data_IF_506590396467
#
_entry.id   IF_506590396467
#
_cell.length_a   1.000
_cell.length_b   1.000
_cell.length_c   1.000
_cell.angle_alpha   90.00
_cell.angle_beta   90.00
_cell.angle_gamma   90.00
#
_symmetry.space_group_name_H-M   'P 1'
#
loop_
_entity.id
_entity.type
_entity.pdbx_description
1 polymer ?
#
# COMPACT_ATOMS: atom_id res chain seq x y z
N UNK A 1 -33.40 -10.47 -17.39
CA UNK A 1 -31.82 -10.12 -17.16
C UNK A 1 -31.41 -11.50 -17.32
N UNK A 2 -31.02 -11.62 -18.54
CA UNK A 2 -30.11 -12.95 -19.09
C UNK A 2 -29.32 -13.06 -18.23
N UNK A 3 -29.53 -14.27 -17.37
CA UNK A 3 -28.57 -15.13 -16.62
C UNK A 3 -27.50 -15.19 -17.85
N UNK A 4 -26.21 -15.22 -16.92
CA UNK A 4 -25.09 -15.29 -17.63
C UNK A 4 -24.69 -16.15 -17.25
N UNK A 5 -24.08 -17.09 -18.63
CA UNK A 5 -23.65 -18.21 -18.51
C UNK A 5 -22.31 -18.75 -17.72
N UNK A 6 -22.13 -19.83 -17.12
CA UNK A 6 -20.66 -20.06 -16.46
C UNK A 6 -19.88 -19.53 -17.11
N UNK A 7 -19.50 -19.77 -18.42
CA UNK A 7 -18.57 -19.98 -18.93
C UNK A 7 -18.18 -18.34 -19.08
N UNK A 8 -18.87 -17.22 -19.30
CA UNK A 8 -18.96 -15.99 -19.38
C UNK A 8 -18.88 -14.92 -18.06
N UNK A 9 -18.84 -16.01 -17.08
CA UNK A 9 -18.31 -15.40 -15.71
C UNK A 9 -17.15 -15.63 -15.68
N UNK A 10 -16.96 -17.17 -15.72
CA UNK A 10 -15.26 -17.38 -15.72
C UNK A 10 -14.78 -16.13 -16.52
N UNK A 11 -14.59 -16.57 -17.63
CA UNK A 11 -14.36 -15.05 -18.68
C UNK A 11 -14.14 -14.17 -17.96
N UNK A 12 -15.06 -13.09 -17.44
CA UNK A 12 -15.11 -11.90 -16.95
C UNK A 12 -14.14 -12.11 -15.55
N UNK A 13 -14.12 -13.12 -14.74
CA UNK A 13 -13.11 -13.37 -13.34
C UNK A 13 -11.79 -13.53 -14.17
N UNK A 14 -11.67 -14.28 -15.12
CA UNK A 14 -10.34 -14.53 -15.92
C UNK A 14 -9.55 -13.10 -16.41
N UNK A 15 -10.14 -12.26 -16.97
CA UNK A 15 -9.91 -10.98 -17.10
C UNK A 15 -10.18 -9.86 -15.85
N UNK A 16 -10.23 -10.37 -15.11
CA UNK A 16 -10.18 -9.24 -13.44
C UNK A 16 -8.66 -9.67 -13.31
N UNK A 17 -8.23 -11.35 -13.11
CA UNK A 17 -7.17 -11.61 -12.62
C UNK A 17 -5.91 -10.98 -13.83
N UNK A 18 -6.62 -10.93 -14.97
CA UNK A 18 -5.09 -10.31 -15.90
C UNK A 18 -4.86 -8.97 -15.26
N UNK A 19 -6.25 -8.30 -15.09
CA UNK A 19 -6.13 -6.58 -14.69
C UNK A 19 -5.54 -6.41 -13.69
N UNK A 20 -5.46 -7.23 -12.87
CA UNK A 20 -4.85 -7.34 -11.19
C UNK A 20 -3.06 -7.49 -11.63
N UNK A 21 -3.01 -8.41 -12.57
CA UNK A 21 -1.78 -8.87 -13.07
C UNK A 21 -1.03 -7.33 -13.38
N UNK A 22 -1.65 -7.06 -14.37
CA UNK A 22 -1.21 -5.93 -14.85
C UNK A 22 -0.88 -4.73 -14.22
N UNK A 23 -2.15 -4.16 -13.02
CA UNK A 23 -1.80 -3.38 -12.25
C UNK A 23 -1.23 -3.39 -10.96
N UNK A 24 -0.84 -4.64 -10.48
CA UNK A 24 0.04 -4.58 -9.97
C UNK A 24 1.95 -4.48 -10.42
N UNK A 25 2.11 -4.29 -11.52
CA UNK A 25 2.94 -4.29 -12.54
C UNK A 25 3.32 -2.72 -12.18
N UNK A 26 2.33 -2.28 -13.25
CA UNK A 26 2.32 -0.61 -13.43
C UNK A 26 2.31 -0.22 -11.94
N UNK A 27 1.74 -0.53 -10.52
CA UNK A 27 2.11 0.26 -9.21
C UNK A 27 3.67 0.25 -8.99
N UNK A 28 4.58 -0.78 -9.73
CA UNK A 28 5.76 -0.91 -8.89
C UNK A 28 6.39 0.34 -10.48
N UNK A 29 6.09 0.64 -11.11
CA UNK A 29 6.68 1.58 -12.60
C UNK A 29 7.26 2.37 -11.89
N UNK A 30 6.94 3.41 -10.66
CA UNK A 30 7.64 4.37 -10.02
C UNK A 30 8.46 4.17 -9.30
N UNK A 31 8.91 3.19 -8.70
CA UNK A 31 9.67 2.24 -8.12
C UNK A 31 11.06 2.40 -8.68
N UNK A 32 10.70 1.31 -9.88
CA UNK A 32 11.74 0.85 -10.81
C UNK A 32 12.71 2.40 -11.22
N UNK A 33 11.81 3.04 -12.05
CA UNK A 33 12.12 4.19 -12.46
C UNK A 33 13.23 4.88 -11.22
N UNK A 34 12.91 5.00 -9.95
CA UNK A 34 13.12 5.69 -8.88
C UNK A 34 14.66 4.73 -8.60
N UNK A 35 14.48 3.64 -8.80
CA UNK A 35 16.26 3.04 -8.34
C UNK A 35 16.78 3.06 -9.80
N UNK A 36 16.66 3.09 -10.92
CA UNK A 36 17.20 3.56 -11.84
C UNK A 36 17.90 4.71 -12.46
N UNK A 37 16.80 5.70 -11.79
CA UNK A 37 17.51 7.02 -11.50
C UNK A 37 18.35 7.23 -11.18
N UNK A 38 18.69 6.48 -9.79
CA UNK A 38 19.38 6.75 -8.17
C UNK A 38 20.90 6.19 -8.81
N UNK A 39 21.14 4.75 -9.50
CA UNK A 39 21.97 3.97 -9.92
C UNK A 39 22.56 4.99 -11.15
N UNK A 40 21.62 5.60 -11.95
CA UNK A 40 22.47 6.54 -12.90
C UNK A 40 23.06 7.88 -12.54
N UNK A 41 22.88 8.03 -11.09
CA UNK A 41 23.22 9.49 -10.48
C UNK A 41 22.69 10.55 -10.86
N UNK A 42 21.28 10.47 -11.25
CA UNK A 42 20.45 11.63 -11.72
C UNK A 42 20.29 12.79 -10.38
N UNK A 43 20.38 13.58 -10.71
CA UNK A 43 20.44 14.69 -9.66
C UNK A 43 19.15 14.66 -9.05
N UNK A 44 18.62 15.28 -7.98
CA UNK A 44 17.38 14.91 -6.86
C UNK A 44 16.29 15.08 -7.40
N UNK A 45 16.73 16.37 -7.45
CA UNK A 45 15.41 17.05 -7.56
C UNK A 45 14.79 16.91 -8.90
N UNK A 46 15.75 16.59 -9.80
CA UNK A 46 15.08 16.05 -11.40
C UNK A 46 14.35 14.76 -11.26
N UNK A 47 14.98 14.03 -10.42
CA UNK A 47 14.63 12.73 -10.27
C UNK A 47 13.00 12.28 -9.79
N UNK A 48 12.81 12.96 -8.34
CA UNK A 48 11.91 13.57 -7.68
C UNK A 48 10.85 13.88 -8.49
N UNK A 49 11.07 15.00 -9.48
CA UNK A 49 9.97 15.34 -10.18
C UNK A 49 9.89 14.42 -11.06
N UNK A 50 10.30 13.59 -12.00
CA UNK A 50 10.26 12.58 -12.67
C UNK A 50 9.05 11.13 -12.19
N UNK A 51 9.67 10.99 -11.27
CA UNK A 51 8.82 10.22 -10.17
C UNK A 51 7.47 10.43 -10.01
N UNK A 52 7.51 11.57 -9.72
CA UNK A 52 6.61 12.61 -8.79
C UNK A 52 5.39 12.69 -10.15
N UNK A 53 5.81 12.96 -11.57
CA UNK A 53 4.71 13.32 -12.75
C UNK A 53 4.24 11.99 -12.99
N UNK A 54 5.14 10.83 -13.28
CA UNK A 54 4.50 9.43 -13.90
C UNK A 54 3.95 9.14 -12.44
N UNK A 55 3.98 9.03 -11.41
CA UNK A 55 2.99 8.69 -9.96
C UNK A 55 1.40 9.22 -9.87
N UNK A 56 1.41 10.45 -10.37
CA UNK A 56 0.25 11.31 -10.78
C UNK A 56 -0.58 10.52 -12.10
N UNK A 57 0.15 10.49 -12.96
CA UNK A 57 -0.29 9.65 -14.01
C UNK A 57 -1.00 8.37 -13.62
N UNK A 58 -0.13 7.71 -12.98
CA UNK A 58 0.13 6.22 -12.45
C UNK A 58 -2.05 6.28 -11.69
N UNK A 59 -1.36 7.29 -10.60
CA UNK A 59 -2.72 7.08 -9.97
C UNK A 59 -3.76 7.56 -10.57
N UNK A 60 -4.18 8.25 -11.22
CA UNK A 60 -4.92 8.95 -11.92
C UNK A 60 -5.92 7.80 -12.37
N UNK A 61 -4.81 6.79 -13.24
CA UNK A 61 -5.16 5.26 -14.12
C UNK A 61 -6.08 4.54 -12.78
N UNK A 62 -6.01 4.77 -12.11
CA UNK A 62 -5.92 4.13 -10.62
C UNK A 62 -7.26 4.30 -10.45
N UNK A 63 -7.29 5.44 -10.21
CA UNK A 63 -8.53 6.34 -9.59
C UNK A 63 -9.55 6.82 -10.33
N UNK A 64 -9.26 6.63 -11.86
CA UNK A 64 -10.26 7.09 -12.92
C UNK A 64 -11.38 5.01 -12.85
N UNK A 65 -10.09 4.34 -12.82
CA UNK A 65 -10.16 2.95 -13.17
C UNK A 65 -11.16 2.38 -11.96
N UNK A 66 -10.48 2.73 -10.66
CA UNK A 66 -11.52 2.54 -9.38
C UNK A 66 -12.84 3.11 -9.51
N UNK A 67 -13.43 4.28 -9.73
CA UNK A 67 -14.11 4.84 -10.51
C UNK A 67 -15.16 4.30 -11.13
N UNK A 68 -14.71 4.18 -12.17
CA UNK A 68 -15.16 3.67 -13.52
C UNK A 68 -16.08 2.40 -13.19
N UNK A 69 -15.29 1.58 -12.42
CA UNK A 69 -15.94 0.32 -11.58
C UNK A 69 -16.35 0.07 -11.11
N UNK A 70 -16.71 1.04 -10.04
CA UNK A 70 -17.65 1.02 -8.53
C UNK A 70 -16.72 0.64 -7.85
N UNK A 71 -15.53 0.81 -7.31
CA UNK A 71 -14.73 -0.37 -6.35
C UNK A 71 -14.53 0.92 -5.54
N UNK A 72 -14.55 2.58 -5.95
CA UNK A 72 -14.60 3.62 -4.80
C UNK A 72 -14.94 4.90 -5.09
N UNK A 73 -15.48 5.77 -4.77
CA UNK A 73 -15.99 7.22 -4.97
C UNK A 73 -14.76 7.96 -5.42
N UNK A 74 -14.19 8.01 -4.19
CA UNK A 74 -13.57 8.85 -3.41
C UNK A 74 -13.70 10.43 -3.18
N UNK A 75 -14.55 10.33 -2.89
CA UNK A 75 -15.57 11.16 -2.26
C UNK A 75 -15.48 11.15 -0.58
N UNK A 76 -15.05 11.70 0.31
CA UNK A 76 -14.91 12.09 1.47
C UNK A 76 -16.60 12.83 2.14
N UNK A 77 -17.88 12.78 1.57
CA UNK A 77 -18.64 13.71 2.35
C UNK A 77 -19.72 12.63 3.59
N UNK A 78 -19.02 11.59 3.18
CA UNK A 78 -19.97 10.55 3.98
C UNK A 78 -18.67 10.49 5.50
N UNK A 79 -17.60 11.02 5.73
CA UNK A 79 -16.61 11.05 6.83
C UNK A 79 -17.31 11.74 8.03
N UNK A 80 -17.69 11.11 9.14
CA UNK A 80 -17.74 11.44 10.25
C UNK A 80 -17.18 11.62 11.34
N UNK A 81 -17.70 12.38 12.54
CA UNK A 81 -16.75 11.80 13.89
C UNK A 81 -16.23 10.46 13.99
N UNK A 82 -17.23 9.22 14.29
CA UNK A 82 -17.22 8.11 14.23
C UNK A 82 -16.50 7.43 13.31
N UNK A 83 -15.58 7.61 12.28
CA UNK A 83 -15.17 7.45 11.74
C UNK A 83 -13.68 7.78 11.54
N UNK A 84 -13.55 9.14 11.95
CA UNK A 84 -12.04 9.09 12.73
C UNK A 84 -11.96 8.45 13.86
N UNK A 85 -12.42 7.97 14.78
CA UNK A 85 -12.53 6.90 15.92
C UNK A 85 -11.98 6.14 15.75
N UNK A 86 -12.17 5.21 14.61
CA UNK A 86 -12.31 3.96 14.16
C UNK A 86 -10.80 4.25 13.63
N UNK A 87 -10.71 5.38 12.33
CA UNK A 87 -9.22 5.70 11.70
C UNK A 87 -8.01 5.23 13.42
N UNK A 88 -8.68 6.30 14.12
CA UNK A 88 -7.47 6.17 15.23
C UNK A 88 -7.05 5.17 15.87
N UNK A 89 -8.40 4.12 16.39
CA UNK A 89 -8.14 3.17 16.88
C UNK A 89 -7.41 1.84 16.20
N UNK A 90 -7.72 2.10 14.55
CA UNK A 90 -7.58 0.81 13.64
C UNK A 90 -5.93 1.46 13.97
N UNK A 91 -5.40 2.73 13.59
CA UNK A 91 -4.14 3.01 13.70
C UNK A 91 -3.35 2.45 15.12
N UNK A 92 -3.55 2.88 16.11
CA UNK A 92 -2.88 2.54 17.07
C UNK A 92 -2.93 0.95 17.75
N UNK A 93 -3.90 0.28 17.23
CA UNK A 93 -3.73 -1.43 16.84
C UNK A 93 -2.44 -1.93 15.90
N UNK A 94 -2.66 -1.29 14.51
CA UNK A 94 -1.44 -1.76 13.62
C UNK A 94 -0.45 -1.15 14.76
N UNK A 95 -0.19 0.51 15.34
CA UNK A 95 1.42 0.78 15.60
C UNK A 95 1.59 -0.40 17.41
N UNK A 96 0.21 -0.41 17.78
CA UNK A 96 0.88 -1.96 18.82
C UNK A 96 1.88 -2.95 18.19
N UNK A 97 1.47 -3.39 17.71
CA UNK A 97 1.43 -4.99 16.67
C UNK A 97 3.01 -4.65 16.27
N UNK A 98 3.14 -3.43 15.63
CA UNK A 98 4.37 -2.80 14.87
C UNK A 98 5.64 -2.38 16.34
N UNK A 99 4.90 -2.23 17.25
CA UNK A 99 6.31 -2.14 18.41
C UNK A 99 6.54 -3.77 19.20
N UNK A 100 4.91 -4.91 18.86
CA UNK A 100 5.46 -6.15 19.45
C UNK A 100 6.11 -6.96 18.39
N UNK A 101 6.46 -6.63 17.45
CA UNK A 101 7.05 -7.18 16.03
C UNK A 101 8.00 -6.91 15.52
N UNK A 102 8.24 -5.67 16.49
CA UNK A 102 9.91 -4.63 16.46
C UNK A 102 10.72 -6.00 17.60
N UNK A 103 9.95 -6.03 18.95
CA UNK A 103 10.51 -6.41 19.92
C UNK A 103 11.20 -8.55 19.79
N UNK A 104 9.90 -8.64 18.60
CA UNK A 104 10.09 -10.13 18.35
C UNK A 104 11.71 -10.34 17.55
N UNK A 105 11.46 -8.89 16.43
CA UNK A 105 12.79 -8.99 15.62
C UNK A 105 13.96 -9.20 16.38
N UNK A 106 14.15 -8.36 17.50
CA UNK A 106 15.16 -7.83 18.13
C UNK A 106 15.73 -9.45 18.88
N UNK A 107 14.57 -10.14 19.71
CA UNK A 107 14.93 -11.41 20.25
C UNK A 107 15.72 -12.86 18.97
N UNK A 108 14.79 -12.29 17.79
CA UNK A 108 15.63 -13.51 16.73
C UNK A 108 16.87 -12.29 16.05
N UNK A 109 17.35 -11.69 16.53
CA UNK A 109 18.61 -10.93 15.95
C UNK A 109 18.93 -10.32 14.45
N UNK A 110 17.46 -10.25 14.79
CA UNK A 110 17.35 -8.84 13.44
C UNK A 110 17.06 -7.29 14.32
N UNK A 111 17.09 -6.47 12.66
CA UNK A 111 16.69 -5.42 13.33
C UNK A 111 15.76 -4.76 12.78
N UNK A 112 15.10 -5.18 11.75
CA UNK A 112 14.21 -5.23 10.09
C UNK A 112 13.63 -5.63 9.88
N UNK A 113 12.19 -5.47 9.17
CA UNK A 113 12.22 -6.30 8.17
C UNK A 113 12.80 -6.14 6.81
N UNK A 114 12.67 -7.21 5.64
CA UNK A 114 13.09 -7.05 4.42
C UNK A 114 12.42 -5.35 3.73
N UNK A 115 11.31 -5.68 3.85
CA UNK A 115 10.34 -4.84 3.22
C UNK A 115 11.04 -2.80 3.58
N UNK A 116 11.08 -2.76 4.97
CA UNK A 116 11.28 -1.58 5.68
C UNK A 116 12.54 -1.48 5.17
N UNK A 117 13.75 -2.50 5.12
CA UNK A 117 15.05 -2.03 4.81
C UNK A 117 15.16 -2.07 3.15
N UNK A 118 14.76 -1.73 2.66
CA UNK A 118 14.02 -1.70 1.20
C UNK A 118 13.43 -0.38 1.57
N UNK A 119 12.42 -0.01 2.27
CA UNK A 119 11.95 1.44 2.72
C UNK A 119 12.78 2.42 2.96
N UNK A 120 14.12 1.60 4.12
CA UNK A 120 14.88 2.69 4.47
C UNK A 120 16.12 3.09 3.50
N UNK A 121 16.30 2.10 2.76
CA UNK A 121 17.21 2.66 1.43
C UNK A 121 17.11 3.51 0.52
N UNK A 122 15.56 3.44 0.13
CA UNK A 122 14.74 4.22 -0.55
C UNK A 122 14.84 5.78 -0.39
N UNK A 123 14.43 5.81 1.33
CA UNK A 123 14.57 7.70 1.80
C UNK A 123 16.22 7.73 2.11
N UNK A 124 17.42 7.37 1.77
CA UNK A 124 18.25 7.68 2.19
C UNK A 124 19.05 7.50 0.88
N UNK A 125 19.09 6.65 -0.40
CA UNK A 125 19.04 7.13 -1.73
C UNK A 125 18.69 7.83 -2.33
N UNK A 126 17.47 8.10 -2.37
CA UNK A 126 16.75 8.55 -3.02
C UNK A 126 15.98 9.75 -3.45
N UNK A 127 15.33 10.59 -4.04
CA UNK A 127 14.43 11.70 -3.86
C UNK A 127 13.56 11.43 -2.95
N UNK A 128 13.62 12.91 -1.82
CA UNK A 128 12.28 12.23 -0.60
C UNK A 128 11.12 12.62 -1.39
N UNK A 129 10.93 13.65 -2.60
CA UNK A 129 9.58 14.24 -3.11
C UNK A 129 9.58 13.09 -4.30
N UNK A 130 10.28 11.78 -4.51
CA UNK A 130 9.83 10.95 -5.07
C UNK A 130 9.54 9.71 -3.83
N UNK A 131 10.30 9.48 -2.98
CA UNK A 131 9.81 8.49 -2.32
C UNK A 131 8.05 8.73 -1.40
N UNK A 132 8.17 10.29 -1.23
CA UNK A 132 6.66 10.65 -0.90
C UNK A 132 5.42 10.39 -1.39
N UNK A 133 6.09 10.46 -3.03
CA UNK A 133 4.71 9.99 -4.18
C UNK A 133 4.63 8.50 -3.98
N UNK A 134 5.64 7.45 -3.61
CA UNK A 134 5.89 6.14 -4.09
C UNK A 134 4.85 5.45 -2.60
N UNK A 135 5.92 6.02 -1.71
CA UNK A 135 5.26 5.36 -0.30
C UNK A 135 3.86 5.50 0.28
N UNK A 136 3.62 7.10 0.38
CA UNK A 136 2.54 7.78 1.00
C UNK A 136 1.37 7.85 0.06
N UNK A 137 1.37 8.03 -1.21
CA UNK A 137 0.44 7.45 -2.12
C UNK A 137 0.26 6.59 -3.39
N UNK A 138 1.02 6.40 -3.66
CA UNK A 138 1.05 5.05 -4.87
C UNK A 138 0.53 3.60 -4.32
N UNK A 139 1.76 3.50 -2.99
CA UNK A 139 1.49 1.88 -2.80
C UNK A 139 -0.22 1.96 -1.73
N UNK A 140 -0.61 3.15 -0.79
CA UNK A 140 -1.17 2.66 -0.15
C UNK A 140 -2.84 2.73 -1.04
N UNK A 141 -2.95 3.57 -2.14
CA UNK A 141 -3.83 3.84 -2.91
C UNK A 141 -4.16 2.59 -4.01
N UNK A 142 -2.63 2.32 -5.01
CA UNK A 142 -2.66 0.96 -5.19
C UNK A 142 -3.25 0.00 -4.33
N UNK A 143 -2.50 -0.56 -3.47
CA UNK A 143 -2.83 -1.77 -3.26
C UNK A 143 -4.04 -1.80 -2.52
N UNK A 144 -4.64 -1.07 -1.87
CA UNK A 144 -6.06 -1.38 -1.32
C UNK A 144 -7.19 -1.36 -2.39
N UNK A 145 -6.56 -0.92 -3.62
CA UNK A 145 -7.71 -0.87 -4.68
C UNK A 145 -7.68 -2.53 -4.95
N UNK A 146 -6.32 -2.80 -5.04
CA UNK A 146 -6.22 -4.27 -5.78
C UNK A 146 -6.68 -5.16 -4.77
N UNK A 147 -6.22 -5.15 -3.51
CA UNK A 147 -6.32 -6.05 -2.35
C UNK A 147 -7.68 -6.13 -1.99
N UNK A 148 -8.25 -5.11 -1.44
CA UNK A 148 -9.89 -4.75 -0.65
C UNK A 148 -10.78 -4.52 -1.92
N UNK A 149 -10.31 -3.81 -3.37
CA UNK A 149 -11.08 -3.66 -4.23
C UNK A 149 -11.52 -4.94 -4.98
N UNK A 150 -10.23 -5.21 -6.57
CA UNK A 150 -10.74 -5.73 -7.39
C UNK A 150 -10.80 -7.02 -7.00
N UNK A 151 -9.65 -7.61 -5.53
CA UNK A 151 -9.78 -9.03 -5.31
C UNK A 151 -11.56 -9.83 -4.67
N UNK A 152 -11.54 -8.69 -3.91
CA UNK A 152 -13.28 -8.83 -3.47
C UNK A 152 -14.26 -9.17 -4.19
N UNK A 153 -14.07 -7.58 -4.82
CA UNK A 153 -15.56 -7.53 -5.40
C UNK A 153 -15.75 -7.67 -7.22
N UNK A 154 -14.12 -8.17 -7.47
CA UNK A 154 -14.88 -8.40 -9.27
C UNK A 154 -14.02 -9.71 -9.64
N UNK A 155 -12.92 -10.60 -8.81
CA UNK A 155 -13.02 -11.79 -8.96
C UNK A 155 -13.27 -12.87 -8.08
N UNK A 156 -13.76 -12.42 -6.64
CA UNK A 156 -14.28 -13.38 -5.85
C UNK A 156 -16.21 -12.43 -5.47
N UNK A 157 -16.29 -11.93 -6.85
CA UNK A 157 -18.00 -11.73 -6.56
C UNK A 157 -18.86 -12.55 -6.25
N UNK A 158 -19.82 -12.01 -5.41
CA UNK A 158 -21.07 -13.75 -4.86
C UNK A 158 -20.54 -14.46 -3.40
N UNK A 159 -19.08 -14.13 -3.65
CA UNK A 159 -18.11 -14.75 -2.41
C UNK A 159 -16.79 -13.56 -1.66
N UNK A 160 -17.81 -12.85 -1.76
CA UNK A 160 -16.92 -11.53 -1.24
C UNK A 160 -15.81 -11.56 -0.40
N UNK A 161 -16.61 -11.79 0.90
CA UNK A 161 -16.26 -12.58 2.40
C UNK A 161 -14.30 -13.40 2.12
N UNK A 162 -14.93 -14.33 1.13
CA UNK A 162 -14.06 -15.04 1.33
C UNK A 162 -12.82 -14.46 0.35
N UNK A 163 -13.14 -13.64 -0.78
CA UNK A 163 -11.97 -12.49 -1.51
C UNK A 163 -11.17 -11.53 -0.24
N UNK A 164 -12.31 -10.85 0.70
CA UNK A 164 -11.57 -10.15 1.50
C UNK A 164 -10.15 -10.73 2.58
N UNK A 165 -10.59 -12.29 2.45
CA UNK A 165 -9.26 -12.93 3.31
C UNK A 165 -8.84 -13.11 2.35
N UNK A 166 -8.62 -13.73 1.10
CA UNK A 166 -7.27 -13.72 0.24
C UNK A 166 -6.74 -12.58 -0.18
N UNK A 167 -7.16 -11.49 -0.49
CA UNK A 167 -7.30 -10.16 -0.77
C UNK A 167 -6.10 -9.79 0.76
N UNK A 168 -6.43 -10.08 1.96
CA UNK A 168 -5.65 -9.71 3.32
C UNK A 168 -4.26 -10.62 3.30
N UNK A 169 -4.50 -11.73 2.63
CA UNK A 169 -3.19 -12.82 2.14
C UNK A 169 -1.87 -12.72 1.53
N UNK A 170 -2.85 -12.04 0.32
CA UNK A 170 -1.86 -10.98 -0.96
C UNK A 170 -1.31 -10.22 -0.02
N UNK A 171 -1.97 -9.14 0.34
CA UNK A 171 -1.50 -7.60 0.56
C UNK A 171 -0.04 -8.23 1.48
N UNK A 172 -0.15 -9.33 2.70
CA UNK A 172 0.67 -9.67 3.27
C UNK A 172 2.03 -10.22 2.56
N UNK A 173 1.98 -11.22 1.83
CA UNK A 173 2.82 -11.52 0.96
C UNK A 173 3.33 -10.43 -0.09
N UNK A 174 2.85 -9.72 -0.19
CA UNK A 174 3.29 -8.40 -1.23
C UNK A 174 4.36 -7.92 -0.36
N UNK A 175 4.53 -7.86 1.08
CA UNK A 175 5.02 -6.85 1.61
C UNK A 175 6.25 -8.21 1.54
N UNK A 176 7.10 -9.25 1.52
CA UNK A 176 7.94 -10.11 0.81
C UNK A 176 8.68 -10.47 3.00
N UNK A 177 7.09 -11.38 2.94
CA UNK A 177 7.80 -11.82 4.97
C UNK A 177 8.77 -12.92 4.71
N UNK A 178 9.71 -12.89 5.56
CA UNK A 178 11.08 -13.35 5.29
C UNK A 178 10.98 -14.55 6.94
N UNK A 179 10.51 -13.81 7.78
CA UNK A 179 10.39 -14.51 9.03
C UNK A 179 9.48 -14.43 9.90
N UNK A 180 9.06 -15.28 10.65
CA UNK A 180 7.68 -14.84 11.43
C UNK A 180 7.12 -13.84 12.53
N UNK A 181 7.99 -12.74 12.86
CA UNK A 181 7.99 -11.58 13.31
C UNK A 181 7.33 -10.58 11.83
N UNK A 182 7.72 -10.75 10.90
CA UNK A 182 7.56 -10.51 9.59
C UNK A 182 5.96 -10.69 9.43
N UNK A 183 5.77 -11.82 9.03
CA UNK A 183 4.67 -12.49 9.24
C UNK A 183 3.27 -11.99 9.85
N UNK A 184 3.69 -11.57 10.95
CA UNK A 184 2.81 -11.12 12.01
C UNK A 184 2.69 -9.67 11.83
N UNK A 185 3.96 -8.44 11.53
CA UNK A 185 3.75 -6.67 11.42
C UNK A 185 2.87 -7.31 10.13
N UNK A 186 2.67 -7.66 8.66
CA UNK A 186 2.53 -7.78 7.85
C UNK A 186 1.37 -8.30 7.18
N UNK A 187 0.73 -9.12 8.57
CA UNK A 187 -0.46 -10.24 8.37
C UNK A 187 -1.53 -9.53 9.68
N UNK A 188 -1.40 -8.79 10.17
CA UNK A 188 -2.19 -8.43 11.18
C UNK A 188 -2.39 -6.73 10.60
N UNK A 189 -1.82 -5.81 10.00
CA UNK A 189 -1.31 -4.72 9.38
C UNK A 189 -2.63 -4.66 8.02
N UNK A 190 -2.64 -6.03 7.41
CA UNK A 190 -3.18 -6.39 5.96
C UNK A 190 -5.41 -6.40 7.34
N UNK A 191 -4.90 -7.55 8.26
CA UNK A 191 -5.90 -7.57 8.96
C UNK A 191 -7.13 -6.75 9.17
N UNK A 192 -6.58 -5.51 9.83
CA UNK A 192 -6.97 -4.28 10.26
C UNK A 192 -7.42 -3.66 8.95
N UNK A 193 -6.39 -3.00 7.82
CA UNK A 193 -6.92 -2.77 6.71
C UNK A 193 -7.97 -3.19 5.78
N UNK A 194 -7.85 -4.70 6.28
CA UNK A 194 -9.53 -5.40 5.67
C UNK A 194 -10.78 -5.05 6.54
N UNK A 195 -10.35 -5.04 7.40
CA UNK A 195 -11.63 -4.90 8.36
C UNK A 195 -12.10 -3.56 8.78
N UNK A 196 -11.08 -2.60 8.36
CA UNK A 196 -11.63 -1.09 7.91
C UNK A 196 -12.60 -1.08 6.55
N UNK A 197 -12.31 -1.55 5.50
CA UNK A 197 -12.52 -1.66 4.49
C UNK A 197 -14.08 -2.51 4.46
N UNK A 198 -14.04 -4.08 4.93
CA UNK A 198 -15.31 -4.14 5.31
C UNK A 198 -16.02 -3.89 6.06
N UNK A 199 -15.90 -3.52 7.46
CA UNK A 199 -16.68 -2.67 8.27
C UNK A 199 -17.15 -1.22 7.56
N UNK A 200 -16.59 -0.60 6.99
CA UNK A 200 -17.33 0.40 6.99
C UNK A 200 -18.06 0.69 5.14
N UNK A 201 -17.62 -0.72 4.63
CA UNK A 201 -17.94 -0.80 3.24
C UNK A 201 -17.55 0.39 2.12
N UNK A 202 -16.47 1.00 2.75
CA UNK A 202 -15.66 2.31 2.10
C UNK A 202 -14.04 1.83 2.03
N UNK A 203 -13.46 1.50 0.50
CA UNK A 203 -12.15 1.54 0.48
C UNK A 203 -11.12 2.85 0.45
N UNK A 204 -11.93 4.14 0.49
CA UNK A 204 -11.08 5.31 0.63
C UNK A 204 -10.86 5.10 2.35
N UNK A 205 -11.52 4.38 3.06
CA UNK A 205 -11.41 4.33 5.04
C UNK A 205 -10.12 3.38 5.31
N UNK A 206 -9.81 2.53 3.91
CA UNK A 206 -8.70 1.63 4.58
C UNK A 206 -7.74 2.46 3.74
N UNK A 207 -7.63 3.36 2.60
CA UNK A 207 -6.77 3.66 1.79
C UNK A 207 -6.39 5.37 2.73
N UNK A 208 -7.09 5.76 3.74
CA UNK A 208 -6.54 6.75 4.44
C UNK A 208 -5.57 6.08 5.93
N UNK A 209 -6.59 4.97 5.79
CA UNK A 209 -5.48 4.97 7.27
C UNK A 209 -4.04 4.34 6.74
N UNK A 210 -4.11 3.32 5.53
CA UNK A 210 -2.81 3.00 5.28
C UNK A 210 -2.29 4.45 4.78
N UNK A 211 -2.65 5.16 3.82
CA UNK A 211 -1.91 6.86 3.82
C UNK A 211 -1.23 7.14 5.18
N UNK A 212 -2.03 7.20 6.23
CA UNK A 212 -1.61 7.97 7.19
C UNK A 212 -0.50 7.21 7.84
N UNK A 213 -0.62 4.97 8.01
CA UNK A 213 0.51 4.75 8.61
C UNK A 213 1.53 5.13 7.60
N UNK A 214 2.22 4.89 6.29
CA UNK A 214 2.78 5.17 5.48
C UNK A 214 3.14 6.77 6.01
N UNK A 215 2.73 7.59 5.50
CA UNK A 215 2.90 9.02 6.10
C UNK A 215 3.54 9.42 6.89
N UNK A 216 3.11 8.45 8.39
CA UNK A 216 4.08 8.86 9.72
C UNK A 216 5.23 8.20 9.20
N UNK A 217 5.35 6.65 8.96
CA UNK A 217 6.58 6.34 8.87
C UNK A 217 7.44 7.18 8.07
N UNK A 218 7.21 7.10 7.14
CA UNK A 218 8.27 8.58 6.14
C UNK A 218 8.63 9.66 6.37
N UNK A 219 7.78 10.51 7.31
CA UNK A 219 7.95 11.46 8.17
C UNK A 219 9.33 11.30 8.97
N UNK A 220 8.61 10.25 9.86
CA UNK A 220 9.85 9.75 10.54
C UNK A 220 11.51 9.39 10.37
N UNK A 221 11.18 8.81 9.16
CA UNK A 221 12.87 8.18 8.47
C UNK A 221 12.92 9.09 7.86
N UNK A 222 12.54 10.47 7.17
CA UNK A 222 13.26 11.63 6.31
C UNK A 222 13.36 12.38 7.47
N UNK A 223 12.97 12.93 8.82
CA UNK A 223 13.60 13.50 9.68
C UNK A 223 14.90 12.65 9.83
N UNK A 224 14.70 11.90 10.25
CA UNK A 224 16.26 11.04 10.86
C UNK A 224 17.32 10.80 9.90
N UNK A 225 17.07 10.88 8.62
CA UNK A 225 17.93 10.64 7.39
C UNK A 225 18.32 12.57 7.12
N UNK A 226 17.68 13.82 7.10
CA UNK A 226 18.24 14.73 7.04
C UNK A 226 18.78 14.97 8.28
N UNK A 227 18.47 14.80 9.56
CA UNK A 227 19.28 14.99 10.62
C UNK A 227 20.94 14.38 10.39
N UNK A 228 20.77 12.77 10.23
CA UNK A 228 22.20 11.89 9.68
C UNK A 228 23.08 12.94 8.79
N UNK A 229 22.15 13.52 7.51
CA UNK A 229 22.99 14.18 6.62
C UNK A 229 23.55 15.54 6.98
N UNK A 230 22.94 15.88 8.20
CA UNK A 230 23.11 17.68 8.77
C UNK A 230 24.50 16.80 9.98
N UNK A 231 24.60 16.14 10.35
CA UNK A 231 25.40 16.04 11.02
C UNK A 231 26.78 14.82 10.62
N UNK A 232 27.03 14.70 9.31
CA UNK A 232 27.65 13.83 9.00
C UNK A 232 27.50 12.78 9.33
N UNK A 233 26.77 12.15 9.97
CA UNK A 233 26.65 10.73 10.37
C UNK A 233 25.64 9.68 9.23
N UNK A 234 26.53 8.51 9.07
CA UNK A 234 25.89 7.46 7.98
C UNK A 234 24.41 7.41 9.27
N UNK A 235 23.80 6.68 8.40
CA UNK A 235 21.94 6.58 8.58
C UNK A 235 22.19 5.01 8.57
#
# INVERSE_FOLDING_TARGET
MKEKTIWQEILNRGMWVLILLVALILAQVPLGLSFWLASNQFPLLQSGLLVGALSIVILTVFILGARKTQLATFNLSFFKAKDLARLVLSYLVIFANNLFGAALLRMTNETTTSNQSTINSLVENSSLIATFFMLVLIAPICEEILCRGIIPKKIFRGKEKLGFVVGAIVFALLHTPTNLPSVIIYGEMSTVLTWTAYKTERLEMSILLHMILNGVAFCLIAILVLISRNLGLSF
#
